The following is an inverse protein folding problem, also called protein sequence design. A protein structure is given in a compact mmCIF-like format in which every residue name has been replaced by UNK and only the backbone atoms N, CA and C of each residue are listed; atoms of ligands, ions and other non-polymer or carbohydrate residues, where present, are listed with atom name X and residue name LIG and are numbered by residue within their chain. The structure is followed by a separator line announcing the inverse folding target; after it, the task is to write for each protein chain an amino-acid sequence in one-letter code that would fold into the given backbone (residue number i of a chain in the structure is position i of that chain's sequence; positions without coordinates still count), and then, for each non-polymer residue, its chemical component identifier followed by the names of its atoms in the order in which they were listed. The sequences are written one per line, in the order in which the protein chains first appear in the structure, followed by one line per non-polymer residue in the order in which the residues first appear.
data_IF_637220320512
#
_entry.id   IF_637220320512
#
_cell.length_a   1.000
_cell.length_b   1.000
_cell.length_c   1.000
_cell.angle_alpha   90.00
_cell.angle_beta   90.00
_cell.angle_gamma   90.00
#
_symmetry.space_group_name_H-M   'P 1'
#
loop_
_entity.id
_entity.type
_entity.pdbx_description
1 polymer ?
#
# COMPACT_ATOMS: atom_id res chain seq x y z
N UNK A 1 13.83 -22.45 8.56
CA UNK A 1 13.40 -20.69 8.60
C UNK A 1 13.67 -20.09 9.22
N UNK A 2 14.82 -19.32 9.23
CA UNK A 2 15.10 -18.32 10.50
C UNK A 2 13.76 -17.23 10.49
N UNK A 3 13.50 -17.12 12.15
CA UNK A 3 12.30 -16.37 12.42
C UNK A 3 12.60 -14.55 11.80
N UNK A 4 14.39 -14.17 11.54
CA UNK A 4 14.55 -12.97 11.05
C UNK A 4 13.59 -12.75 9.30
N UNK A 5 14.13 -14.30 8.57
CA UNK A 5 13.57 -14.44 7.34
C UNK A 5 12.25 -14.83 7.51
N UNK A 6 10.97 -15.13 8.23
CA UNK A 6 10.07 -14.94 8.21
C UNK A 6 9.68 -13.78 8.40
N UNK A 7 10.25 -12.95 9.13
CA UNK A 7 9.44 -11.63 9.49
C UNK A 7 9.88 -10.37 8.35
N UNK A 8 10.98 -10.80 7.61
CA UNK A 8 11.35 -9.55 6.42
C UNK A 8 10.49 -9.91 5.60
N UNK A 9 10.13 -11.71 4.96
CA UNK A 9 9.46 -11.65 4.23
C UNK A 9 7.92 -10.99 3.93
N UNK A 10 7.57 -11.20 5.56
CA UNK A 10 6.05 -10.80 5.92
C UNK A 10 6.29 -9.49 5.57
N UNK A 11 7.44 -8.41 5.98
CA UNK A 11 7.04 -7.20 5.81
C UNK A 11 7.27 -6.97 4.24
N UNK A 12 8.14 -7.63 2.99
CA UNK A 12 8.21 -7.29 2.05
C UNK A 12 6.90 -7.51 1.48
N UNK A 13 5.96 -8.15 1.89
CA UNK A 13 5.01 -8.46 1.26
C UNK A 13 3.98 -7.24 1.93
N UNK A 14 3.75 -7.02 2.71
CA UNK A 14 3.08 -5.72 3.22
C UNK A 14 3.35 -4.76 2.40
N UNK A 15 4.89 -4.48 2.72
CA UNK A 15 4.97 -3.15 1.36
C UNK A 15 4.56 -3.34 0.20
N UNK A 16 4.82 -4.47 -0.27
CA UNK A 16 4.23 -4.70 -1.77
C UNK A 16 2.58 -4.32 -1.93
N UNK A 17 1.65 -5.09 -1.17
CA UNK A 17 0.68 -5.05 -0.73
C UNK A 17 0.35 -3.32 -0.84
N UNK A 18 1.12 -3.00 -0.10
CA UNK A 18 0.80 -1.41 0.61
C UNK A 18 0.83 -0.35 -0.75
N UNK A 19 1.43 -0.47 -1.35
CA UNK A 19 2.33 0.09 -2.72
C UNK A 19 0.97 0.04 -3.52
N UNK A 20 0.81 -1.08 -4.11
CA UNK A 20 -0.68 -1.74 -4.73
C UNK A 20 -1.47 -0.88 -4.48
N UNK A 21 -2.31 -1.09 -3.05
CA UNK A 21 -2.84 -0.57 -3.33
C UNK A 21 -3.10 0.93 -2.96
N UNK A 22 -1.73 1.62 -2.47
CA UNK A 22 -2.14 3.21 -2.46
C UNK A 22 -2.25 3.97 -4.23
N UNK A 23 -1.57 2.82 -5.07
CA UNK A 23 -1.10 3.18 -6.60
C UNK A 23 -2.22 3.23 -6.95
N UNK A 24 -3.35 2.31 -6.74
CA UNK A 24 -4.91 1.87 -7.30
C UNK A 24 -5.70 3.11 -6.66
N UNK A 25 -5.48 3.42 -5.55
CA UNK A 25 -6.16 4.87 -5.23
C UNK A 25 -6.02 5.94 -5.35
N UNK A 26 -4.91 6.04 -5.76
CA UNK A 26 -4.41 7.48 -6.57
C UNK A 26 -4.83 7.48 -8.63
N UNK A 27 -4.94 6.54 -9.05
CA UNK A 27 -5.48 5.79 -10.23
C UNK A 27 -6.88 5.80 -9.84
N UNK A 28 -8.01 5.67 -9.08
CA UNK A 28 -9.27 5.96 -8.54
C UNK A 28 -9.75 6.95 -8.36
N UNK A 29 -8.60 8.15 -7.69
CA UNK A 29 -8.85 9.43 -7.50
C UNK A 29 -8.53 10.50 -8.69
N UNK A 30 -8.05 9.71 -9.54
CA UNK A 30 -7.24 10.54 -11.14
C UNK A 30 -9.22 10.63 -11.85
N UNK A 31 -9.13 9.24 -11.95
CA UNK A 31 -10.55 8.73 -12.63
C UNK A 31 -11.52 9.53 -11.90
N UNK A 32 -12.01 9.84 -11.02
CA UNK A 32 -12.87 10.41 -10.41
C UNK A 32 -12.92 11.59 -10.61
N UNK A 33 -11.99 12.34 -10.62
CA UNK A 33 -11.57 13.95 -11.32
C UNK A 33 -11.66 14.20 -12.34
N UNK A 34 -11.20 13.03 -13.64
CA UNK A 34 -11.72 13.33 -14.96
C UNK A 34 -13.17 12.94 -14.97
N UNK A 35 -14.29 11.92 -14.51
CA UNK A 35 -15.27 12.13 -14.37
C UNK A 35 -16.32 13.34 -14.38
N UNK A 36 -15.50 13.76 -12.87
CA UNK A 36 -16.72 15.43 -12.53
C UNK A 36 -16.23 16.43 -13.66
N UNK A 37 -15.05 16.34 -14.16
CA UNK A 37 -15.03 17.90 -15.39
C UNK A 37 -15.89 16.90 -16.10
N UNK A 38 -16.42 15.85 -16.76
CA UNK A 38 -17.04 15.76 -17.76
C UNK A 38 -18.51 15.80 -17.32
N UNK A 39 -18.81 15.36 -16.32
CA UNK A 39 -20.06 15.97 -15.51
C UNK A 39 -20.29 17.58 -15.67
N UNK A 40 -19.33 18.56 -15.01
CA UNK A 40 -18.93 19.67 -15.57
C UNK A 40 -19.71 20.17 -16.52
N UNK A 41 -18.81 19.68 -17.38
CA UNK A 41 -18.95 20.20 -18.84
C UNK A 41 -20.73 19.99 -19.37
N UNK A 42 -21.11 18.67 -18.75
CA UNK A 42 -22.92 18.20 -19.37
C UNK A 42 -23.56 19.58 -18.70
N UNK A 43 -23.08 19.54 -17.63
CA UNK A 43 -23.94 20.75 -16.74
C UNK A 43 -23.93 21.88 -17.51
N UNK A 44 -22.58 22.80 -17.68
CA UNK A 44 -22.71 24.14 -18.58
C UNK A 44 -23.18 23.73 -20.13
N UNK A 45 -23.64 22.65 -20.48
CA UNK A 45 -24.15 22.97 -21.91
C UNK A 45 -26.02 22.66 -21.80
N UNK A 46 -26.18 22.45 -20.24
CA UNK A 46 -27.68 22.01 -20.30
C UNK A 46 -28.74 23.64 -20.55
N UNK A 47 -29.78 23.17 -21.40
CA UNK A 47 -30.34 24.61 -21.36
C UNK A 47 -31.16 25.09 -20.50
N UNK A 48 -31.12 23.87 -19.00
CA UNK A 48 -32.66 24.10 -18.09
C UNK A 48 -32.33 22.93 -17.28
N UNK A 49 -31.75 23.28 -15.72
CA UNK A 49 -31.20 22.26 -14.60
C UNK A 49 -32.29 21.63 -13.81
N UNK A 50 -33.53 21.95 -14.25
CA UNK A 50 -34.73 21.45 -13.96
C UNK A 50 -35.10 20.33 -14.57
N UNK A 51 -34.85 20.14 -15.79
CA UNK A 51 -34.75 19.25 -17.09
C UNK A 51 -34.30 17.88 -16.12
N UNK A 52 -35.13 16.91 -16.75
CA UNK A 52 -34.62 15.03 -16.35
C UNK A 52 -33.00 15.00 -16.62
N UNK A 53 -32.92 15.76 -17.23
CA UNK A 53 -30.90 15.39 -17.91
C UNK A 53 -30.40 15.91 -16.64
N UNK A 54 -30.72 17.53 -16.11
CA UNK A 54 -29.96 18.36 -15.15
C UNK A 54 -30.32 17.77 -13.89
N UNK A 55 -31.48 17.10 -13.27
CA UNK A 55 -31.32 16.31 -12.43
C UNK A 55 -30.47 15.03 -12.19
N UNK A 56 -30.38 14.41 -13.27
CA UNK A 56 -30.13 13.19 -13.26
C UNK A 56 -28.16 13.80 -13.45
N UNK A 57 -27.67 14.81 -14.33
CA UNK A 57 -26.25 15.55 -14.00
C UNK A 57 -26.02 15.71 -12.29
N UNK A 58 -27.30 16.51 -11.54
CA UNK A 58 -26.79 16.61 -10.11
C UNK A 58 -27.16 15.13 -9.66
N UNK A 59 -27.72 14.45 -9.93
CA UNK A 59 -27.30 12.88 -8.92
C UNK A 59 -25.82 12.26 -9.48
N UNK A 60 -25.66 12.41 -10.27
CA UNK A 60 -24.15 12.08 -10.73
C UNK A 60 -23.04 12.75 -10.44
N UNK A 61 -23.43 13.96 -10.12
CA UNK A 61 -22.02 15.11 -9.29
C UNK A 61 -21.74 14.58 -7.92
N UNK A 62 -22.98 14.80 -7.16
CA UNK A 62 -23.13 14.09 -5.88
C UNK A 62 -22.51 12.89 -5.73
N UNK A 63 -23.26 11.78 -6.48
CA UNK A 63 -22.30 10.72 -6.12
C UNK A 63 -20.51 9.88 -6.39
N UNK A 64 -20.39 11.01 -7.62
CA UNK A 64 -19.26 10.93 -8.20
C UNK A 64 -18.25 11.91 -7.15
N UNK A 65 -18.83 12.69 -6.46
CA UNK A 65 -18.03 13.63 -5.38
C UNK A 65 -18.20 12.99 -4.02
N UNK A 66 -18.57 12.22 -3.87
CA UNK A 66 -18.83 11.04 -2.71
C UNK A 66 -17.91 10.29 -2.07
N UNK A 67 -17.86 9.25 -3.96
CA UNK A 67 -16.59 8.80 -3.93
C UNK A 67 -15.31 8.95 -4.15
N UNK A 68 -14.84 10.15 -4.48
CA UNK A 68 -14.00 10.76 -4.59
C UNK A 68 -13.60 11.22 -3.22
N UNK A 69 -14.25 11.89 -2.22
CA UNK A 69 -14.22 11.35 -1.19
C UNK A 69 -13.86 10.46 -0.60
N UNK A 70 -14.34 9.73 -0.22
CA UNK A 70 -13.82 8.38 0.28
C UNK A 70 -12.59 7.94 -0.59
N UNK A 71 -12.34 7.92 -1.49
CA UNK A 71 -10.83 7.74 -1.98
C UNK A 71 -9.59 8.22 -1.66
N UNK A 72 -9.97 10.05 -1.41
CA UNK A 72 -9.06 10.47 -0.92
C UNK A 72 -8.89 10.72 0.36
N UNK A 73 -9.82 10.48 1.16
CA UNK A 73 -9.67 9.81 2.34
C UNK A 73 -8.39 8.72 2.71
N UNK A 74 -9.08 7.64 2.46
CA UNK A 74 -8.29 6.34 2.09
C UNK A 74 -6.70 6.21 2.02
N UNK A 75 -6.29 7.63 0.53
CA UNK A 75 -5.14 7.74 0.32
C UNK A 75 -4.94 8.45 1.21
N UNK A 76 -4.95 9.45 2.14
CA UNK A 76 -4.75 10.10 3.28
C UNK A 76 -4.23 9.10 4.35
N UNK A 77 -5.26 8.81 4.35
CA UNK A 77 -4.93 7.13 5.72
C UNK A 77 -3.31 6.47 5.07
N UNK A 78 -3.53 6.22 3.96
CA UNK A 78 -2.45 5.06 3.59
C UNK A 78 -1.06 5.77 3.22
N UNK A 79 -1.18 6.86 2.98
CA UNK A 79 0.17 7.68 2.63
C UNK A 79 1.33 7.70 3.58
N UNK A 80 0.92 7.65 4.99
CA UNK A 80 1.87 7.93 5.81
C UNK A 80 2.93 5.85 5.97
N UNK A 81 1.78 5.57 5.47
CA UNK A 81 2.45 3.68 5.56
C UNK A 81 3.27 3.81 3.82
N UNK A 82 2.95 4.43 3.07
CA UNK A 82 3.30 4.22 1.85
C UNK A 82 4.99 5.39 1.91
N UNK A 83 4.98 5.88 2.46
CA UNK A 83 5.71 6.96 2.89
C UNK A 83 7.46 6.52 3.49
N UNK A 84 6.29 5.71 4.32
CA UNK A 84 7.46 5.03 5.48
C UNK A 84 8.19 4.14 5.01
N UNK A 85 7.69 3.37 3.88
CA UNK A 85 8.13 1.96 3.23
C UNK A 85 9.00 2.45 2.06
N UNK A 86 8.43 3.29 1.46
CA UNK A 86 8.94 3.92 0.33
C UNK A 86 10.54 4.90 0.60
N UNK A 87 10.68 4.97 2.07
CA UNK A 87 12.03 5.93 2.49
C UNK A 87 12.99 4.64 3.30
N UNK A 88 12.13 3.48 3.77
CA UNK A 88 12.83 2.78 4.50
C UNK A 88 13.47 1.22 4.00
N UNK A 89 12.58 0.52 2.61
CA UNK A 89 12.46 -0.34 2.01
C UNK A 89 14.10 -0.76 1.62
N UNK A 90 14.66 0.25 0.86
CA UNK A 90 16.23 -0.12 0.72
C UNK A 90 17.01 -0.39 2.09
N UNK A 91 16.64 0.51 2.60
CA UNK A 91 17.41 0.37 4.34
C UNK A 91 17.42 -0.85 4.75
N UNK A 92 16.18 -1.05 4.86
CA UNK A 92 15.93 -2.44 5.09
C UNK A 92 16.45 -3.33 4.52
N UNK A 93 16.07 -3.52 3.25
CA UNK A 93 17.07 -4.90 2.65
C UNK A 93 18.33 -4.70 2.72
N UNK A 94 19.26 -3.70 2.47
CA UNK A 94 20.60 -3.60 2.95
C UNK A 94 20.93 -4.05 4.17
N UNK A 95 20.50 -3.72 5.00
CA UNK A 95 20.77 -4.05 6.69
C UNK A 95 20.40 -5.69 6.93
N UNK A 96 18.87 -6.22 6.29
CA UNK A 96 18.70 -7.35 6.19
C UNK A 96 19.99 -8.11 5.60
N UNK A 97 20.17 -7.89 4.53
CA UNK A 97 21.23 -8.96 3.62
C UNK A 97 22.25 -8.78 4.36
N UNK A 98 23.11 -7.85 4.84
CA UNK A 98 24.02 -7.64 5.65
C UNK A 98 24.36 -8.73 6.67
N UNK A 99 23.09 -8.62 7.66
CA UNK A 99 22.89 -9.64 8.70
C UNK A 99 23.01 -10.79 8.18
N UNK A 100 21.94 -11.22 7.32
CA UNK A 100 21.81 -12.52 6.98
C UNK A 100 23.43 -13.46 6.56
N UNK A 101 23.70 -12.46 5.16
CA UNK A 101 25.47 -12.56 5.17
C UNK A 101 26.40 -12.99 5.93
N UNK A 102 26.42 -11.80 6.99
CA UNK A 102 27.21 -12.52 8.15
C UNK A 102 27.37 -13.68 8.94
N UNK A 103 25.57 -13.90 9.37
CA UNK A 103 25.20 -15.00 10.21
C UNK A 103 25.37 -16.33 9.28
N UNK A 104 25.48 -16.49 8.12
CA UNK A 104 25.54 -17.72 7.15
C UNK A 104 27.39 -17.87 6.89
N UNK A 105 28.19 -16.76 7.37
CA UNK A 105 29.36 -17.22 7.33
C UNK A 105 29.75 -17.28 9.05
N UNK A 106 29.49 -17.00 9.98
CA UNK A 106 29.55 -17.50 11.11
C UNK A 106 29.49 -18.81 11.32
N UNK A 107 27.70 -19.15 10.17
CA UNK A 107 27.24 -20.16 10.54
C UNK A 107 28.49 -21.60 10.39
N UNK A 108 29.00 -20.83 8.70
CA UNK A 108 29.92 -22.02 8.47
C UNK A 108 31.29 -21.71 8.63
N UNK A 109 31.55 -20.99 9.33
CA UNK A 109 33.00 -21.26 10.45
C UNK A 109 32.86 -21.72 11.44
N UNK A 110 31.89 -21.71 12.10
CA UNK A 110 31.44 -23.00 13.37
C UNK A 110 31.21 -23.84 13.06
N UNK A 111 31.12 -24.24 11.76
CA UNK A 111 30.66 -25.75 11.42
C UNK A 111 28.88 -25.86 12.34
N UNK A 112 28.26 -24.91 12.64
CA UNK A 112 27.28 -25.23 13.20
C UNK A 112 25.90 -25.64 12.72
N UNK A 113 25.58 -26.29 12.44
CA UNK A 113 24.19 -27.11 11.84
C UNK A 113 23.00 -26.99 12.97
N UNK A 114 23.04 -26.33 14.27
CA UNK A 114 21.76 -26.51 15.04
C UNK A 114 20.98 -25.02 14.64
N UNK A 115 19.21 -25.24 14.83
CA UNK A 115 18.85 -24.56 14.51
C UNK A 115 18.27 -23.55 15.70
N UNK A 116 17.38 -22.48 15.82
CA UNK A 116 16.88 -22.08 17.18
C UNK A 116 15.56 -22.85 17.54
N UNK A 117 14.99 -23.03 17.32
CA UNK A 117 14.15 -23.95 17.51
C UNK A 117 15.14 -25.13 18.34
N UNK A 118 16.22 -25.75 17.96
CA UNK A 118 16.70 -26.84 18.44
C UNK A 118 17.27 -26.35 19.64
N UNK A 119 17.66 -24.76 20.43
CA UNK A 119 18.22 -23.93 20.98
C UNK A 119 17.46 -24.54 22.43
N UNK A 120 16.26 -23.77 21.79
CA UNK A 120 15.06 -23.32 22.69
C UNK A 120 14.57 -25.01 23.24
N UNK A 121 14.39 -25.77 22.07
CA UNK A 121 13.83 -27.32 23.01
C UNK A 121 15.26 -27.57 24.19
N UNK A 122 16.50 -27.61 23.62
CA UNK A 122 17.34 -28.07 24.45
C UNK A 122 17.55 -27.26 26.07
N UNK A 123 16.99 -25.60 25.78
CA UNK A 123 17.10 -24.90 26.92
C UNK A 123 16.16 -24.74 27.71
N UNK A 124 14.98 -25.54 27.27
CA UNK A 124 13.31 -25.40 28.19
C UNK A 124 12.96 -24.29 27.80
N UNK A 125 12.67 -23.18 27.07
CA UNK A 125 12.38 -21.87 26.43
C UNK A 125 11.49 -21.76 25.78
#
# INVERSE_FOLDING_TARGET
MSYGERYYTQIKQLQSESLEVFDTLRGLVSELDRRLADIYHAIEVLDDVESAEGIKAMHDLKETLTYRRIAKEEVRTLSPIYCLFNDSGEKLDERYGRASRGSTRIKRQLNAKMTIEEVFEALNV
#
